data_IF_419512779878
#
_entry.id   IF_419512779878
#
_cell.length_a   1.000
_cell.length_b   1.000
_cell.length_c   1.000
_cell.angle_alpha   90.00
_cell.angle_beta   90.00
_cell.angle_gamma   90.00
#
_symmetry.space_group_name_H-M   'P 1'
#
loop_
_entity.id
_entity.type
_entity.pdbx_description
1 polymer ?
#
# COMPACT_ATOMS: atom_id res chain seq x y z
N UNK A 1 -32.14 -40.39 -44.68
CA UNK A 1 -32.55 -41.85 -44.87
C UNK A 1 -32.38 -42.43 -43.38
N UNK A 2 -33.51 -42.87 -42.74
CA UNK A 2 -33.48 -43.75 -41.99
C UNK A 2 -32.93 -43.25 -39.96
N UNK A 3 -33.67 -42.48 -39.15
CA UNK A 3 -35.02 -43.66 -38.55
C UNK A 3 -35.30 -42.46 -37.06
N UNK A 4 -36.59 -42.11 -36.84
CA UNK A 4 -37.60 -41.85 -35.99
C UNK A 4 -38.11 -42.50 -35.17
N UNK A 5 -37.65 -42.71 -33.78
CA UNK A 5 -38.47 -43.41 -32.96
C UNK A 5 -38.66 -42.67 -31.82
N UNK A 6 -39.66 -42.56 -31.10
CA UNK A 6 -40.37 -41.79 -29.79
C UNK A 6 -40.17 -43.24 -28.78
N UNK A 7 -41.24 -42.54 -27.46
CA UNK A 7 -41.20 -42.91 -26.42
C UNK A 7 -40.67 -44.04 -25.04
N UNK A 8 -40.70 -43.72 -24.17
CA UNK A 8 -42.09 -43.91 -23.40
C UNK A 8 -41.65 -43.08 -22.40
N UNK A 9 -42.93 -42.45 -21.88
CA UNK A 9 -43.28 -42.39 -20.57
C UNK A 9 -43.75 -43.33 -19.44
N UNK A 10 -43.65 -43.18 -18.06
CA UNK A 10 -44.95 -43.98 -16.82
C UNK A 10 -44.62 -42.57 -15.40
N UNK A 11 -45.93 -42.43 -15.31
CA UNK A 11 -46.12 -41.84 -14.30
C UNK A 11 -47.54 -43.18 -14.38
N UNK A 12 -48.14 -43.34 -12.54
CA UNK A 12 -49.16 -42.49 -12.56
C UNK A 12 -49.16 -42.40 -10.48
N UNK A 13 -50.11 -41.38 -10.24
CA UNK A 13 -51.20 -41.24 -9.34
C UNK A 13 -50.47 -41.51 -7.63
N UNK A 14 -51.51 -40.70 -7.10
CA UNK A 14 -51.74 -39.47 -6.27
C UNK A 14 -52.35 -40.72 -5.06
N UNK A 15 -51.90 -40.31 -3.48
CA UNK A 15 -53.57 -40.63 -2.40
C UNK A 15 -53.33 -39.14 -1.29
N UNK A 16 -54.09 -38.74 -1.19
CA UNK A 16 -54.37 -37.47 0.00
C UNK A 16 -54.58 -37.90 1.15
N UNK A 17 -53.78 -37.27 2.41
CA UNK A 17 -54.16 -37.91 3.64
C UNK A 17 -54.03 -36.42 4.12
N UNK A 18 -54.59 -35.81 5.38
CA UNK A 18 -54.57 -34.80 5.72
C UNK A 18 -53.84 -35.00 7.26
N UNK A 19 -54.24 -34.20 7.98
CA UNK A 19 -53.00 -33.92 9.28
C UNK A 19 -52.62 -34.85 10.65
N UNK A 20 -51.92 -35.12 11.14
CA UNK A 20 -52.25 -35.87 12.47
C UNK A 20 -50.59 -34.77 13.12
N UNK A 21 -51.21 -33.65 13.93
CA UNK A 21 -50.42 -33.10 14.92
C UNK A 21 -50.08 -33.84 15.79
N UNK A 22 -48.36 -34.46 15.43
CA UNK A 22 -47.76 -34.74 16.84
C UNK A 22 -46.24 -33.41 16.93
N UNK A 23 -47.02 -33.12 18.39
CA UNK A 23 -46.38 -31.69 18.99
C UNK A 23 -44.94 -32.07 19.63
N UNK A 24 -43.51 -31.97 19.01
CA UNK A 24 -42.55 -32.21 19.15
C UNK A 24 -42.93 -30.88 19.60
N UNK A 25 -42.24 -30.62 20.73
CA UNK A 25 -41.62 -29.66 21.57
C UNK A 25 -40.03 -29.29 20.91
N UNK A 26 -40.12 -28.82 19.78
CA UNK A 26 -39.08 -28.15 19.53
C UNK A 26 -38.37 -26.98 20.84
N UNK A 27 -37.24 -27.41 21.50
CA UNK A 27 -36.67 -26.47 22.48
C UNK A 27 -35.83 -25.60 21.65
N UNK A 28 -36.38 -24.53 21.19
CA UNK A 28 -35.63 -23.28 20.18
C UNK A 28 -34.57 -23.06 21.12
N UNK A 29 -33.33 -23.18 21.20
CA UNK A 29 -32.38 -22.67 21.42
C UNK A 29 -32.56 -20.85 20.73
N UNK A 30 -32.47 -20.11 21.82
CA UNK A 30 -32.77 -18.87 20.73
C UNK A 30 -31.34 -18.88 19.71
N UNK A 31 -31.92 -18.94 18.59
CA UNK A 31 -30.89 -18.16 17.21
C UNK A 31 -29.69 -17.47 17.73
N UNK A 32 -28.50 -17.79 17.98
CA UNK A 32 -27.56 -17.00 18.45
C UNK A 32 -27.25 -15.60 17.99
N UNK A 33 -27.53 -14.58 18.49
CA UNK A 33 -27.66 -13.16 18.28
C UNK A 33 -26.36 -12.67 17.18
N UNK A 34 -26.81 -12.56 16.17
CA UNK A 34 -25.81 -11.91 15.27
C UNK A 34 -24.89 -10.94 15.77
N UNK A 35 -23.04 -11.75 15.96
CA UNK A 35 -21.87 -10.64 16.78
C UNK A 35 -22.65 -9.30 15.77
N UNK A 36 -21.83 -8.27 16.67
CA UNK A 36 -22.18 -6.91 16.43
C UNK A 36 -20.61 -6.71 15.18
N UNK A 37 -19.47 -7.13 15.28
CA UNK A 37 -18.57 -7.47 14.49
C UNK A 37 -18.07 -8.60 14.56
N UNK A 38 -17.24 -8.95 13.10
CA UNK A 38 -16.40 -10.41 13.04
C UNK A 38 -15.39 -9.45 12.44
N UNK A 39 -14.31 -10.04 13.38
CA UNK A 39 -12.72 -9.21 12.93
C UNK A 39 -12.46 -11.31 12.05
N UNK A 40 -11.91 -10.94 10.82
CA UNK A 40 -11.07 -12.35 10.27
C UNK A 40 -9.51 -11.84 10.72
N UNK A 41 -8.59 -12.95 11.32
CA UNK A 41 -7.69 -12.32 10.71
C UNK A 41 -6.63 -13.88 10.22
N UNK A 42 -5.91 -13.14 8.93
CA UNK A 42 -4.99 -13.83 8.12
C UNK A 42 -3.91 -14.18 8.94
N UNK A 43 -3.42 -15.26 9.37
CA UNK A 43 -2.22 -14.83 10.66
C UNK A 43 -1.22 -16.14 9.88
N UNK A 44 0.28 -15.39 8.87
CA UNK A 44 0.75 -16.09 7.93
C UNK A 44 2.36 -15.87 9.07
N UNK A 45 2.66 -17.32 9.45
CA UNK A 45 3.95 -17.41 10.36
C UNK A 45 4.92 -18.10 9.83
N UNK A 46 4.44 -18.62 8.90
CA UNK A 46 5.34 -19.62 7.85
C UNK A 46 6.34 -19.25 7.41
N UNK A 47 7.38 -18.04 8.66
CA UNK A 47 8.70 -17.91 7.98
C UNK A 47 9.15 -17.17 9.42
N UNK A 48 10.05 -16.32 9.60
CA UNK A 48 11.36 -16.04 10.45
C UNK A 48 10.26 -15.43 11.53
N UNK A 49 8.92 -14.91 11.59
CA UNK A 49 8.11 -14.51 12.72
C UNK A 49 7.06 -15.61 13.44
N UNK A 50 7.10 -17.08 13.02
CA UNK A 50 6.93 -18.14 13.93
C UNK A 50 6.92 -18.09 15.36
N UNK A 51 8.03 -17.52 16.06
CA UNK A 51 8.39 -17.18 17.20
C UNK A 51 6.91 -16.16 17.95
N UNK A 52 6.04 -15.36 17.20
CA UNK A 52 5.31 -14.61 17.82
C UNK A 52 3.93 -14.73 18.00
N UNK A 53 3.80 -15.87 17.35
CA UNK A 53 2.30 -15.97 16.32
C UNK A 53 1.28 -16.93 17.89
N UNK A 54 2.39 -17.65 18.70
CA UNK A 54 1.31 -17.72 20.16
C UNK A 54 1.18 -16.75 20.90
N UNK A 55 2.01 -15.68 20.98
CA UNK A 55 1.83 -14.91 21.90
C UNK A 55 0.91 -13.99 21.55
N UNK A 56 0.87 -13.38 19.63
CA UNK A 56 -0.24 -12.68 19.10
C UNK A 56 -1.74 -13.86 19.27
N UNK A 57 -1.74 -15.13 18.88
CA UNK A 57 -3.00 -15.68 19.53
C UNK A 57 -3.50 -15.45 20.80
N UNK A 58 -2.80 -15.74 22.20
CA UNK A 58 -3.11 -15.46 23.63
C UNK A 58 -3.29 -14.42 23.49
N UNK A 59 -2.97 -12.68 23.17
CA UNK A 59 -3.52 -11.73 23.24
C UNK A 59 -4.81 -11.40 22.27
N UNK A 60 -5.14 -12.29 21.24
CA UNK A 60 -6.30 -12.07 21.00
C UNK A 60 -7.30 -13.05 22.00
N UNK A 61 -7.41 -13.96 22.35
CA UNK A 61 -8.17 -15.07 23.20
C UNK A 61 -7.79 -14.14 24.59
N UNK A 62 -7.05 -13.23 24.85
CA UNK A 62 -7.59 -12.19 26.38
C UNK A 62 -8.10 -11.12 25.92
N UNK A 63 -8.44 -11.19 24.57
CA UNK A 63 -8.66 -9.60 24.54
C UNK A 63 -10.38 -9.57 23.79
N UNK A 64 -10.49 -10.70 23.58
CA UNK A 64 -11.61 -10.67 22.41
C UNK A 64 -12.69 -10.28 23.34
N UNK A 65 -13.97 -9.63 22.88
CA UNK A 65 -15.11 -8.96 23.79
C UNK A 65 -16.14 -9.70 23.30
N UNK A 66 -17.31 -10.49 24.02
CA UNK A 66 -18.51 -10.71 23.78
C UNK A 66 -19.73 -10.69 22.75
N UNK A 67 -19.31 -9.73 22.38
CA UNK A 67 -19.86 -8.98 21.26
C UNK A 67 -19.49 -9.21 20.09
N UNK A 68 -18.18 -9.27 20.08
CA UNK A 68 -17.26 -10.06 19.04
C UNK A 68 -16.57 -11.19 18.60
N UNK A 69 -16.85 -11.46 17.62
CA UNK A 69 -16.29 -12.77 17.00
C UNK A 69 -14.89 -13.01 16.15
N UNK A 70 -13.91 -13.47 16.83
CA UNK A 70 -12.49 -13.61 16.05
C UNK A 70 -12.29 -15.08 15.38
N UNK A 71 -12.63 -14.86 13.74
CA UNK A 71 -11.66 -16.33 13.04
C UNK A 71 -10.46 -15.89 12.50
N UNK A 72 -9.72 -16.71 13.28
CA UNK A 72 -8.45 -17.23 12.88
C UNK A 72 -7.66 -17.62 11.66
N UNK A 73 -6.93 -17.60 10.63
CA UNK A 73 -6.44 -18.77 9.81
C UNK A 73 -5.16 -18.65 10.45
N UNK A 74 -4.50 -19.45 10.69
CA UNK A 74 -3.38 -19.45 10.94
C UNK A 74 -2.11 -20.55 10.20
N UNK A 75 -1.25 -20.10 9.65
CA UNK A 75 -0.21 -21.10 9.42
C UNK A 75 1.34 -21.16 9.77
N UNK A 76 1.97 -22.18 10.24
CA UNK A 76 3.39 -22.00 10.66
C UNK A 76 3.93 -22.56 10.33
N UNK A 77 5.56 -22.20 10.51
CA UNK A 77 6.56 -22.64 9.71
C UNK A 77 7.42 -24.20 10.31
N UNK A 78 6.68 -24.61 11.01
CA UNK A 78 7.20 -25.99 11.25
C UNK A 78 5.72 -26.83 12.40
N UNK A 79 4.50 -26.32 11.54
CA UNK A 79 3.76 -27.43 11.79
C UNK A 79 3.40 -27.75 10.61
N UNK A 80 2.51 -29.15 10.30
CA UNK A 80 1.99 -29.49 9.09
C UNK A 80 0.45 -29.01 8.93
N UNK A 81 0.05 -28.57 7.86
CA UNK A 81 -1.38 -27.54 7.39
C UNK A 81 -1.88 -26.54 8.63
N UNK A 82 -2.70 -25.91 7.84
CA UNK A 82 -3.78 -25.13 8.16
C UNK A 82 -4.23 -24.97 9.49
N UNK A 83 -4.75 -24.10 10.12
CA UNK A 83 -5.46 -24.15 10.99
C UNK A 83 -7.04 -23.02 11.52
N UNK A 84 -7.69 -23.18 11.18
CA UNK A 84 -8.58 -22.35 11.64
C UNK A 84 -9.05 -21.91 13.00
N UNK A 85 -8.86 -21.24 13.63
CA UNK A 85 -9.03 -21.15 14.98
C UNK A 85 -10.38 -19.71 15.42
N UNK A 86 -11.23 -20.00 16.21
CA UNK A 86 -12.32 -19.24 16.54
C UNK A 86 -12.09 -18.94 18.20
N UNK A 87 -12.22 -17.70 18.31
CA UNK A 87 -12.16 -17.21 19.70
C UNK A 87 -13.15 -16.65 20.02
N UNK A 88 -13.69 -16.28 21.58
CA UNK A 88 -14.23 -15.33 22.30
C UNK A 88 -14.08 -15.67 23.89
N UNK A 89 -14.67 -15.07 24.77
CA UNK A 89 -13.81 -14.63 25.56
C UNK A 89 -13.33 -15.38 26.51
N UNK A 90 -12.13 -15.58 26.75
CA UNK A 90 -11.04 -16.29 27.26
C UNK A 90 -11.37 -17.60 26.78
N UNK A 91 -11.48 -18.05 25.46
CA UNK A 91 -11.90 -19.24 24.86
C UNK A 91 -11.33 -19.71 23.55
N UNK A 92 -10.11 -20.35 23.41
CA UNK A 92 -10.00 -20.45 21.60
C UNK A 92 -10.03 -21.64 21.53
N UNK A 93 -11.12 -22.01 20.62
CA UNK A 93 -11.53 -23.25 19.91
C UNK A 93 -11.08 -23.44 18.51
N UNK A 94 -9.91 -24.37 18.01
CA UNK A 94 -9.88 -25.01 17.18
C UNK A 94 -11.61 -25.55 16.70
N UNK A 95 -11.42 -24.45 15.00
CA UNK A 95 -12.96 -24.84 14.25
C UNK A 95 -12.36 -26.18 13.02
N UNK A 96 -11.32 -25.45 12.58
CA UNK A 96 -11.19 -26.61 11.26
C UNK A 96 -9.92 -26.44 11.34
N UNK A 97 -9.11 -28.06 10.65
CA UNK A 97 -7.54 -28.31 10.17
C UNK A 97 -7.62 -28.56 8.52
N UNK A 98 -6.50 -27.90 8.04
CA UNK A 98 -6.54 -28.27 6.26
C UNK A 98 -5.13 -28.85 5.98
N UNK A 99 -4.91 -29.02 4.86
CA UNK A 99 -3.77 -29.11 4.23
C UNK A 99 -3.06 -27.65 4.77
N UNK A 100 -1.74 -27.90 4.09
CA UNK A 100 -0.97 -26.84 4.24
C UNK A 100 -1.52 -25.45 3.21
N UNK A 101 -1.51 -24.94 3.85
CA UNK A 101 -1.86 -24.17 2.83
C UNK A 101 -0.62 -22.90 2.11
N UNK A 102 -0.68 -22.24 0.91
CA UNK A 102 0.11 -21.00 0.48
C UNK A 102 -0.37 -19.80 0.51
N UNK A 103 0.37 -19.23 1.73
CA UNK A 103 -0.29 -18.16 2.26
C UNK A 103 -0.14 -16.75 1.46
N UNK A 104 1.11 -16.74 0.86
CA UNK A 104 1.38 -16.36 0.09
C UNK A 104 0.86 -16.09 -1.67
N UNK A 105 -0.01 -17.04 -1.24
CA UNK A 105 -1.43 -17.44 -2.56
C UNK A 105 -2.11 -16.32 -2.56
N UNK A 106 -2.79 -15.04 -3.30
CA UNK A 106 -3.77 -14.69 -3.46
C UNK A 106 -4.95 -14.99 -3.15
N UNK A 107 -5.30 -16.28 -3.68
CA UNK A 107 -6.67 -17.11 -3.70
C UNK A 107 -6.35 -17.95 -2.43
N UNK A 108 -5.57 -18.43 -1.53
CA UNK A 108 -5.90 -18.88 -0.07
C UNK A 108 -6.38 -17.87 0.52
N UNK A 109 -6.02 -16.49 0.65
CA UNK A 109 -6.74 -15.19 1.54
C UNK A 109 -8.47 -14.89 0.63
N UNK A 110 -8.65 -15.43 -0.35
CA UNK A 110 -9.64 -15.12 -0.81
C UNK A 110 -10.75 -15.94 -0.39
N UNK A 111 -9.96 -17.60 -0.47
CA UNK A 111 -11.23 -18.14 0.00
C UNK A 111 -11.21 -18.43 1.76
N UNK A 112 -10.01 -17.60 1.91
CA UNK A 112 -10.35 -17.14 3.57
C UNK A 112 -11.41 -16.28 4.03
N UNK A 113 -11.54 -15.13 3.15
CA UNK A 113 -12.37 -14.12 3.08
C UNK A 113 -14.01 -14.72 2.78
N UNK A 114 -14.07 -15.48 1.83
CA UNK A 114 -15.16 -16.02 1.67
C UNK A 114 -15.89 -17.27 2.83
N UNK A 115 -14.62 -18.10 2.91
CA UNK A 115 -15.38 -18.84 4.05
C UNK A 115 -15.37 -17.82 5.47
N UNK A 116 -14.89 -16.96 5.67
CA UNK A 116 -14.99 -16.46 7.00
C UNK A 116 -16.27 -15.33 7.20
N UNK A 117 -16.82 -14.88 5.77
CA UNK A 117 -17.84 -14.38 5.95
C UNK A 117 -19.38 -14.95 5.72
N UNK A 118 -19.23 -16.33 5.65
CA UNK A 118 -20.19 -17.31 5.45
C UNK A 118 -20.17 -17.96 6.76
N UNK A 119 -18.94 -18.18 7.73
CA UNK A 119 -19.16 -19.00 9.06
C UNK A 119 -19.67 -17.62 10.08
N UNK A 120 -19.38 -16.89 10.00
CA UNK A 120 -19.60 -15.93 10.97
C UNK A 120 -20.08 -14.22 10.34
N UNK A 121 -21.13 -14.41 9.99
CA UNK A 121 -21.72 -13.17 9.70
C UNK A 121 -22.26 -12.45 10.91
N UNK A 122 -21.57 -10.68 10.59
CA UNK A 122 -21.96 -10.05 11.18
C UNK A 122 -22.29 -8.80 10.82
N UNK A 123 -23.46 -7.78 11.54
CA UNK A 123 -23.14 -6.61 11.01
C UNK A 123 -22.00 -5.33 10.67
N UNK A 124 -21.11 -5.81 11.31
CA UNK A 124 -19.35 -4.96 10.34
C UNK A 124 -18.56 -6.21 10.34
N UNK A 125 -17.71 -6.07 9.15
CA UNK A 125 -16.43 -7.18 9.06
C UNK A 125 -15.06 -6.34 9.15
N UNK A 126 -14.15 -6.75 10.04
CA UNK A 126 -12.88 -6.01 9.92
C UNK A 126 -11.96 -7.74 9.02
N UNK A 127 -10.97 -7.22 8.25
CA UNK A 127 -9.90 -8.06 8.31
C UNK A 127 -8.34 -7.83 8.36
N UNK A 128 -7.80 -8.75 9.05
CA UNK A 128 -6.54 -8.15 9.18
C UNK A 128 -5.55 -9.03 8.43
N UNK A 129 -4.42 -8.70 7.81
CA UNK A 129 -3.53 -9.73 7.11
C UNK A 129 -2.14 -9.28 8.33
N UNK A 130 -1.89 -10.07 8.60
CA UNK A 130 -0.81 -10.17 9.81
C UNK A 130 0.20 -10.96 8.58
N UNK A 131 1.69 -10.21 8.63
CA UNK A 131 2.99 -11.34 8.43
C UNK A 131 3.90 -9.35 8.52
N UNK A 132 5.27 -9.77 7.25
CA UNK A 132 5.39 -9.33 6.40
C UNK A 132 4.70 -7.84 6.05
N UNK A 133 5.57 -6.79 5.44
CA UNK A 133 5.12 -6.15 4.32
C UNK A 133 6.42 -5.41 3.46
N UNK A 134 6.40 -5.00 2.45
CA UNK A 134 7.04 -3.87 1.56
C UNK A 134 6.53 -3.31 0.82
N UNK A 135 5.01 -2.61 1.10
CA UNK A 135 3.82 -1.73 0.41
C UNK A 135 4.00 -2.43 -0.69
N UNK A 136 4.02 -1.98 -2.16
CA UNK A 136 3.90 -2.51 -3.34
C UNK A 136 4.89 -3.39 -4.03
N UNK A 137 6.24 -3.00 -3.56
CA UNK A 137 7.52 -3.81 -3.85
C UNK A 137 7.24 -5.28 -4.61
N UNK A 138 7.49 -5.40 -5.63
CA UNK A 138 8.06 -7.02 -6.58
C UNK A 138 9.41 -7.35 -6.02
N UNK A 139 9.65 -9.06 -6.38
CA UNK A 139 10.59 -9.86 -6.14
C UNK A 139 11.81 -9.13 -6.53
N UNK A 140 11.92 -8.39 -7.12
CA UNK A 140 13.58 -8.19 -7.88
C UNK A 140 14.71 -7.87 -6.73
N UNK A 141 14.95 -8.58 -5.95
CA UNK A 141 16.33 -8.85 -4.64
C UNK A 141 15.78 -8.29 -3.42
N UNK A 142 14.78 -8.36 -2.96
CA UNK A 142 14.69 -8.08 -1.52
C UNK A 142 13.91 -9.74 -1.04
N UNK A 143 14.77 -9.62 0.42
CA UNK A 143 14.03 -10.85 1.45
C UNK A 143 12.66 -10.36 1.15
N UNK A 144 11.80 -9.62 2.00
CA UNK A 144 10.62 -9.40 1.88
C UNK A 144 9.92 -8.27 1.05
N UNK A 145 8.50 -9.25 0.37
CA UNK A 145 7.81 -8.86 -0.88
C UNK A 145 6.30 -8.32 -0.37
N UNK A 146 5.91 -7.63 -0.85
CA UNK A 146 4.48 -7.44 -0.91
C UNK A 146 4.07 -8.01 0.71
N UNK A 147 2.75 -8.44 1.04
CA UNK A 147 2.54 -9.06 2.20
C UNK A 147 2.67 -10.63 2.24
N UNK A 148 1.84 -11.07 3.55
CA UNK A 148 1.80 -12.79 3.85
C UNK A 148 2.96 -13.11 3.16
N UNK A 149 3.80 -12.94 3.17
CA UNK A 149 5.12 -13.86 3.15
C UNK A 149 5.03 -15.41 3.61
N UNK A 150 5.70 -16.11 2.65
CA UNK A 150 5.66 -17.72 2.88
C UNK A 150 7.00 -18.22 2.55
N UNK A 151 7.48 -18.71 3.32
CA UNK A 151 8.89 -19.07 3.27
C UNK A 151 8.81 -20.34 2.64
N UNK A 152 7.99 -21.55 2.90
CA UNK A 152 7.90 -22.80 2.37
C UNK A 152 7.68 -22.74 0.95
N UNK A 153 6.44 -21.99 0.38
CA UNK A 153 6.14 -22.12 -0.53
C UNK A 153 6.55 -20.94 -1.40
N UNK A 154 7.63 -19.93 -1.17
CA UNK A 154 8.27 -18.41 -1.51
C UNK A 154 7.62 -17.85 -2.39
N UNK A 155 6.32 -17.76 -1.71
CA UNK A 155 5.40 -16.77 -2.11
C UNK A 155 4.94 -15.84 -1.52
N UNK A 156 4.63 -14.42 -2.19
CA UNK A 156 3.42 -13.59 -1.41
C UNK A 156 2.56 -12.65 -2.31
N UNK A 157 1.68 -11.68 -1.48
CA UNK A 157 0.76 -11.53 -2.08
C UNK A 157 0.62 -9.59 -2.49
N UNK A 158 1.21 -9.83 -3.65
CA UNK A 158 1.17 -8.25 -4.64
C UNK A 158 -0.11 -7.22 -4.08
N UNK A 159 0.45 -5.83 -3.93
CA UNK A 159 -0.95 -5.18 -4.14
C UNK A 159 -1.44 -5.10 -4.79
N UNK A 160 -1.64 -5.14 -6.01
CA UNK A 160 -2.95 -5.75 -7.08
C UNK A 160 -3.41 -7.35 -6.68
N UNK A 161 -2.75 -8.08 -6.42
CA UNK A 161 -3.35 -9.46 -5.99
C UNK A 161 -4.10 -8.96 -4.72
N UNK A 162 -3.93 -8.47 -3.52
CA UNK A 162 -4.90 -7.90 -2.78
C UNK A 162 -5.90 -7.29 -3.09
N UNK A 163 -5.93 -6.21 -3.74
CA UNK A 163 -7.34 -6.19 -4.40
C UNK A 163 -8.26 -7.18 -5.37
N UNK A 164 -7.57 -8.04 -6.23
CA UNK A 164 -8.27 -9.47 -6.23
C UNK A 164 -8.75 -10.44 -5.34
N UNK A 165 -7.91 -10.23 -4.25
CA UNK A 165 -8.44 -11.04 -3.33
C UNK A 165 -9.33 -10.71 -2.40
N UNK A 166 -9.66 -9.18 -1.82
CA UNK A 166 -10.61 -8.74 -1.63
C UNK A 166 -11.96 -8.60 -2.41
N UNK A 167 -11.93 -8.61 -3.08
CA UNK A 167 -12.67 -8.65 -4.95
C UNK A 167 -13.61 -10.09 -4.43
N UNK A 168 -12.70 -11.01 -4.89
CA UNK A 168 -13.29 -12.73 -5.35
C UNK A 168 -13.79 -12.95 -3.96
N UNK A 169 -13.04 -12.78 -2.45
CA UNK A 169 -13.78 -13.33 -1.01
C UNK A 169 -14.61 -12.57 -1.11
N UNK A 170 -14.99 -11.50 -1.25
CA UNK A 170 -16.67 -10.67 -0.87
C UNK A 170 -17.51 -10.59 -1.84
N UNK A 171 -17.12 -10.92 -3.04
CA UNK A 171 -18.13 -11.36 -4.19
C UNK A 171 -19.35 -11.71 -4.10
N UNK A 172 -19.32 -12.86 -3.87
CA UNK A 172 -20.66 -14.11 -3.36
C UNK A 172 -21.76 -13.24 -1.95
N UNK A 173 -20.77 -12.75 -1.82
CA UNK A 173 -21.43 -11.65 0.21
C UNK A 173 -22.17 -10.73 -0.71
N UNK A 174 -21.96 -9.86 -1.83
CA UNK A 174 -21.85 -8.45 -2.65
C UNK A 174 -22.07 -7.51 -1.28
N UNK A 175 -21.23 -7.71 -0.61
CA UNK A 175 -20.59 -6.62 0.53
C UNK A 175 -19.31 -5.85 0.48
N UNK A 176 -18.94 -4.72 0.96
CA UNK A 176 -17.43 -4.52 0.81
C UNK A 176 -17.22 -4.64 2.94
N UNK A 177 -15.87 -4.58 2.60
CA UNK A 177 -15.44 -4.80 4.48
C UNK A 177 -15.62 -3.20 4.57
N UNK A 178 -15.57 -3.41 6.45
CA UNK A 178 -15.98 -1.75 6.75
C UNK A 178 -14.43 -2.00 7.57
N UNK A 179 -13.55 -2.53 7.84
CA UNK A 179 -12.01 -2.19 7.99
C UNK A 179 -11.29 -3.04 7.11
N UNK A 180 -10.28 -3.26 7.21
CA UNK A 180 -8.77 -3.69 6.46
C UNK A 180 -7.83 -2.93 7.07
N UNK A 181 -7.31 -3.79 8.22
CA UNK A 181 -6.14 -3.58 8.58
C UNK A 181 -4.72 -4.69 8.11
N UNK A 182 -3.57 -4.16 8.13
CA UNK A 182 -1.95 -4.56 7.59
C UNK A 182 -1.48 -4.40 9.03
N UNK A 183 -1.49 -5.49 9.88
CA UNK A 183 -0.45 -6.04 10.89
C UNK A 183 1.00 -6.08 10.08
N UNK A 184 1.44 -5.88 9.32
CA UNK A 184 3.01 -5.52 8.09
C UNK A 184 3.28 -3.99 7.96
N UNK A 185 4.57 -4.35 7.93
CA UNK A 185 5.67 -3.56 7.36
C UNK A 185 5.15 -2.81 6.51
N UNK A 186 4.91 -1.24 6.22
CA UNK A 186 5.32 0.03 5.08
C UNK A 186 3.49 -0.35 4.19
N UNK A 187 3.06 -1.34 4.39
CA UNK A 187 1.45 -1.09 3.61
C UNK A 187 0.91 0.29 3.77
N UNK A 188 0.55 1.23 4.20
CA UNK A 188 0.56 2.13 4.52
C UNK A 188 1.09 3.43 3.09
N UNK A 189 0.76 2.87 2.04
CA UNK A 189 0.77 3.33 0.63
C UNK A 189 0.21 3.66 0.21
N UNK A 190 -0.20 4.72 -0.74
CA UNK A 190 -1.26 5.54 -2.02
C UNK A 190 -1.21 4.16 -2.88
N UNK A 191 -0.16 3.46 -3.37
CA UNK A 191 -0.09 2.66 -4.03
C UNK A 191 -1.12 1.17 -3.66
N UNK A 192 -0.59 1.07 -2.74
CA UNK A 192 -1.65 -0.15 -1.95
C UNK A 192 -2.98 0.18 -1.26
N UNK A 193 -3.35 1.54 -1.16
CA UNK A 193 -4.35 2.12 -0.69
C UNK A 193 -5.53 2.01 -1.87
N UNK A 194 -4.62 2.49 -3.37
CA UNK A 194 -5.46 1.97 -4.41
C UNK A 194 -6.11 1.06 -5.08
N UNK A 195 -5.25 -0.09 -4.55
CA UNK A 195 -5.95 -1.80 -4.71
C UNK A 195 -6.78 -1.93 -3.78
N UNK A 196 -7.10 -1.10 -3.11
CA UNK A 196 -8.28 -1.80 -1.90
C UNK A 196 -9.16 -1.02 -1.38
N UNK A 197 -9.07 0.32 -2.07
CA UNK A 197 -10.22 0.96 -1.41
C UNK A 197 -11.64 0.50 -1.64
N UNK A 198 -11.48 0.02 -3.27
CA UNK A 198 -13.47 -0.40 -3.70
C UNK A 198 -13.83 -1.64 -2.93
N UNK A 199 -12.83 -2.46 -2.17
CA UNK A 199 -13.42 -3.70 -1.32
C UNK A 199 -13.37 -3.36 0.57
N UNK A 200 -13.13 -2.08 0.61
CA UNK A 200 -12.95 -1.63 2.32
C UNK A 200 -13.74 -0.23 2.39
N UNK A 201 -14.47 0.07 3.73
CA UNK A 201 -14.49 1.10 3.73
C UNK A 201 -13.83 2.59 5.03
N UNK A 202 -12.57 1.36 5.54
CA UNK A 202 -11.81 1.98 6.48
C UNK A 202 -10.57 1.06 6.45
N UNK A 203 -9.14 1.51 5.52
CA UNK A 203 -7.62 1.41 5.51
C UNK A 203 -7.38 1.71 7.21
N UNK A 204 -6.33 0.80 7.77
CA UNK A 204 -5.78 1.15 8.66
C UNK A 204 -4.40 0.16 8.32
N UNK A 205 -3.06 0.93 8.47
CA UNK A 205 -1.68 0.50 8.35
C UNK A 205 -0.83 1.29 8.62
N UNK A 206 0.71 0.73 8.91
CA UNK A 206 1.74 1.63 9.00
C UNK A 206 2.36 1.88 7.94
N UNK A 207 3.42 3.68 7.65
CA UNK A 207 4.15 3.58 6.53
C UNK A 207 5.43 3.31 6.76
N UNK A 208 5.53 2.97 8.44
CA UNK A 208 6.88 2.75 8.81
C UNK A 208 6.99 0.66 8.85
N UNK A 209 8.08 0.01 9.21
CA UNK A 209 8.03 -1.06 10.05
C UNK A 209 7.38 -0.76 11.25
N UNK A 210 6.79 -2.28 11.32
CA UNK A 210 5.81 -2.40 12.32
C UNK A 210 6.75 -3.25 13.55
N UNK A 211 6.66 -2.81 14.86
CA UNK A 211 7.62 -3.50 15.97
C UNK A 211 7.64 -5.16 15.72
N UNK A 212 8.40 -6.27 16.18
CA UNK A 212 8.04 -7.77 15.47
C UNK A 212 6.55 -7.99 16.52
N UNK A 213 6.04 -7.43 17.52
CA UNK A 213 5.04 -7.66 18.42
C UNK A 213 3.63 -7.64 17.82
N UNK A 214 3.65 -7.02 16.61
CA UNK A 214 2.45 -6.22 15.65
C UNK A 214 1.65 -4.93 16.60
N UNK A 215 0.32 -6.04 16.45
CA UNK A 215 -0.61 -5.09 16.83
C UNK A 215 -1.11 -5.74 18.28
N UNK A 216 -1.43 -4.87 19.51
CA UNK A 216 -1.29 -5.32 20.95
C UNK A 216 -3.32 -5.80 20.90
N UNK A 217 -3.31 -6.50 20.57
CA UNK A 217 -4.43 -7.42 20.29
C UNK A 217 -5.34 -7.50 21.16
N UNK A 218 -5.07 -7.92 22.64
CA UNK A 218 -5.45 -7.82 24.12
C UNK A 218 -6.02 -6.17 24.04
N UNK A 219 -5.56 -5.38 24.25
CA UNK A 219 -5.72 -3.91 24.14
C UNK A 219 -7.21 -3.34 23.20
N UNK A 220 -6.88 -3.08 21.68
CA UNK A 220 -7.50 -3.14 21.02
C UNK A 220 -9.15 -3.20 21.08
N UNK A 221 -9.03 -5.10 20.95
CA UNK A 221 -10.00 -5.77 21.06
C UNK A 221 -10.68 -5.40 22.43
N UNK A 222 -9.87 -5.69 23.68
CA UNK A 222 -10.61 -5.63 25.19
C UNK A 222 -11.58 -4.00 25.38
N UNK A 223 -10.80 -3.18 24.85
CA UNK A 223 -11.15 -2.11 24.44
C UNK A 223 -12.61 -1.49 23.47
N UNK A 224 -12.12 -2.40 22.79
CA UNK A 224 -13.41 -2.19 21.56
C UNK A 224 -15.31 -1.80 22.71
N UNK A 225 -15.69 -0.31 22.07
CA UNK A 225 -16.72 -0.24 22.62
C UNK A 225 -18.11 -1.12 21.67
N UNK A 226 -19.25 -0.94 22.48
CA UNK A 226 -20.28 -2.06 21.87
C UNK A 226 -21.19 -0.98 21.12
N UNK A 227 -21.37 -0.90 19.60
CA UNK A 227 -21.91 0.41 19.08
C UNK A 227 -21.08 0.62 18.07
N UNK A 228 -19.56 0.52 18.26
CA UNK A 228 -19.01 1.30 17.31
C UNK A 228 -18.69 1.09 15.83
N UNK A 229 -18.89 2.51 14.92
CA UNK A 229 -18.83 2.09 13.56
C UNK A 229 -16.93 2.00 12.74
N UNK A 230 -17.05 1.49 12.16
CA UNK A 230 -16.06 1.29 11.59
C UNK A 230 -14.91 2.47 11.95
N UNK A 231 -15.21 4.21 11.27
CA UNK A 231 -14.77 4.95 11.79
C UNK A 231 -13.92 5.09 13.41
N UNK A 232 -15.26 4.48 14.19
CA UNK A 232 -14.44 4.47 15.87
C UNK A 232 -13.74 3.36 16.16
N UNK A 233 -13.84 2.57 15.36
CA UNK A 233 -12.99 0.74 15.42
C UNK A 233 -12.04 1.53 15.28
N UNK A 234 -11.71 2.57 14.42
CA UNK A 234 -10.31 2.49 13.26
C UNK A 234 -9.31 3.53 14.39
N UNK A 235 -10.03 4.51 14.83
CA UNK A 235 -9.34 5.29 15.41
C UNK A 235 -8.77 5.17 17.10
N UNK A 236 -10.04 4.26 18.03
CA UNK A 236 -9.68 3.57 19.15
C UNK A 236 -8.24 2.53 18.55
N UNK A 237 -8.42 1.84 17.49
CA UNK A 237 -7.37 0.79 17.59
C UNK A 237 -5.90 1.98 17.05
N UNK A 238 -5.83 2.96 16.43
CA UNK A 238 -4.59 3.61 16.19
C UNK A 238 -4.15 4.63 17.62
N UNK A 239 -5.15 4.98 17.92
CA UNK A 239 -4.79 5.13 19.45
C UNK A 239 -4.10 4.61 20.70
N UNK A 240 -4.78 2.97 20.25
CA UNK A 240 -4.03 2.42 21.00
C UNK A 240 -2.86 1.51 20.81
N UNK A 241 -2.77 1.25 19.88
CA UNK A 241 -1.38 1.17 18.93
C UNK A 241 -0.54 1.91 19.74
N UNK A 242 -0.61 3.41 19.23
CA UNK A 242 0.97 4.15 19.68
C UNK A 242 0.79 3.89 21.20
N UNK A 243 -0.57 3.72 21.90
CA UNK A 243 -0.25 3.94 23.46
C UNK A 243 0.60 2.82 24.21
N UNK A 244 0.52 1.58 23.31
CA UNK A 244 1.30 0.31 23.89
C UNK A 244 2.55 0.71 23.42
N UNK A 245 2.98 1.27 22.65
CA UNK A 245 4.98 1.94 22.07
C UNK A 245 5.46 2.60 22.94
N UNK A 246 4.42 3.58 23.48
CA UNK A 246 4.64 4.43 24.26
C UNK A 246 5.18 4.09 25.67
N UNK A 247 5.03 2.56 26.11
CA UNK A 247 4.56 2.32 27.63
C UNK A 247 5.84 1.09 27.55
N UNK A 248 5.50 0.13 26.95
CA UNK A 248 5.89 -1.09 27.13
C UNK A 248 7.72 -1.23 26.29
N UNK A 249 7.56 -0.55 25.11
CA UNK A 249 8.98 -0.56 24.55
C UNK A 249 8.98 1.07 23.72
N UNK A 250 9.36 1.64 23.73
CA UNK A 250 9.77 3.13 23.50
C UNK A 250 10.44 2.65 21.96
N UNK A 251 9.95 2.26 21.33
CA UNK A 251 10.19 2.43 19.73
C UNK A 251 9.70 3.00 19.39
N UNK A 252 10.02 3.71 17.76
CA UNK A 252 9.69 4.64 17.34
C UNK A 252 8.38 3.81 16.33
N UNK A 253 7.02 4.14 16.42
CA UNK A 253 6.03 3.63 15.62
C UNK A 253 5.35 4.55 14.91
N UNK A 254 4.63 4.30 13.61
CA UNK A 254 3.83 5.50 12.60
C UNK A 254 2.24 4.29 12.66
N UNK A 255 1.44 4.96 12.66
CA UNK A 255 -0.35 4.42 12.42
C UNK A 255 -1.46 5.00 11.69
N UNK A 256 -2.11 4.82 10.80
CA UNK A 256 -3.16 5.89 10.35
C UNK A 256 -4.40 4.60 9.92
N UNK A 257 -5.45 5.69 9.54
CA UNK A 257 -6.41 5.22 9.43
C UNK A 257 -7.22 5.98 8.74
N UNK A 258 -7.75 5.14 7.24
CA UNK A 258 -7.82 6.61 5.71
C UNK A 258 -9.69 5.75 5.91
N UNK A 259 -10.46 6.72 5.24
CA UNK A 259 -11.86 6.80 4.78
C UNK A 259 -11.48 6.01 3.24
N UNK A 260 -11.78 5.03 2.93
CA UNK A 260 -11.61 4.73 1.43
C UNK A 260 -12.69 5.14 0.61
N UNK A 261 -13.51 5.61 0.66
CA UNK A 261 -14.79 6.29 0.07
C UNK A 261 -14.22 7.62 -0.69
N UNK A 262 -13.20 8.16 0.12
CA UNK A 262 -12.99 9.46 -0.32
C UNK A 262 -11.09 9.50 -1.00
N UNK A 263 -10.44 8.37 -0.64
CA UNK A 263 -9.44 8.61 -1.28
C UNK A 263 -9.19 8.16 -2.93
N UNK A 264 -10.22 8.29 -4.27
CA UNK A 264 -10.08 8.69 -5.14
C UNK A 264 -9.63 10.12 -5.15
N UNK A 265 -10.31 10.93 -4.29
CA UNK A 265 -10.22 11.90 -4.53
C UNK A 265 -8.27 12.88 -4.46
N UNK A 266 -7.94 12.10 -3.28
CA UNK A 266 -6.58 11.88 -2.98
C UNK A 266 -5.75 11.38 -4.28
N UNK A 267 -6.01 10.38 -4.85
CA UNK A 267 -5.56 9.61 -6.44
C UNK A 267 -5.64 10.87 -7.20
N UNK A 268 -6.70 11.40 -7.44
CA UNK A 268 -6.95 12.58 -8.58
C UNK A 268 -6.35 13.38 -8.17
N UNK A 269 -5.66 14.11 -6.96
CA UNK A 269 -4.83 14.66 -6.83
C UNK A 269 -3.40 14.65 -6.52
N UNK A 270 -3.12 13.43 -6.29
CA UNK A 270 -1.13 12.68 -6.80
C UNK A 270 -1.02 12.86 -8.43
N UNK A 271 -2.36 12.67 -9.05
CA UNK A 271 -2.01 12.83 -10.35
C UNK A 271 -2.22 13.94 -11.17
N UNK A 272 -3.22 15.03 -10.53
CA UNK A 272 -2.63 16.90 -10.57
C UNK A 272 -1.55 16.75 -10.29
N UNK A 273 -0.89 16.79 -9.09
CA UNK A 273 0.38 17.67 -8.53
C UNK A 273 1.89 16.82 -9.76
N UNK A 274 1.29 15.96 -10.39
CA UNK A 274 2.38 15.05 -11.05
C UNK A 274 2.07 15.72 -12.64
N UNK A 275 0.96 16.27 -12.74
CA UNK A 275 0.96 16.71 -13.73
C UNK A 275 1.39 18.41 -13.84
N UNK A 276 1.30 19.04 -12.99
CA UNK A 276 1.76 20.34 -12.69
C UNK A 276 3.35 20.23 -12.29
N UNK A 277 3.48 18.98 -11.83
CA UNK A 277 5.82 19.00 -11.26
C UNK A 277 6.36 18.94 -13.11
N UNK A 278 5.61 18.29 -13.86
CA UNK A 278 5.89 18.05 -15.01
C UNK A 278 6.08 19.28 -15.94
N UNK A 279 5.18 19.79 -16.00
CA UNK A 279 5.07 21.15 -16.42
C UNK A 279 5.53 22.53 -16.16
N UNK A 280 6.20 22.08 -14.61
CA UNK A 280 6.79 23.44 -14.48
C UNK A 280 8.36 23.36 -14.33
N UNK A 281 9.00 23.86 -15.08
CA UNK A 281 10.58 24.19 -15.81
C UNK A 281 11.56 24.18 -14.30
N UNK A 282 10.96 24.96 -13.04
CA UNK A 282 11.47 25.12 -11.89
C UNK A 282 11.33 24.00 -10.67
N UNK A 283 10.61 22.60 -11.14
CA UNK A 283 10.07 21.44 -10.12
C UNK A 283 11.35 20.61 -10.03
N UNK A 284 12.35 20.36 -10.75
CA UNK A 284 13.42 19.62 -10.26
C UNK A 284 14.12 20.22 -9.55
N UNK A 285 14.52 21.20 -9.52
CA UNK A 285 15.73 21.96 -8.45
C UNK A 285 15.21 21.95 -6.69
N UNK A 286 13.96 22.51 -6.87
CA UNK A 286 13.05 22.28 -5.64
C UNK A 286 12.82 20.87 -5.03
N UNK A 287 12.21 19.93 -6.12
CA UNK A 287 12.50 18.52 -5.65
C UNK A 287 13.32 17.85 -4.94
N UNK A 288 14.87 18.17 -5.97
CA UNK A 288 15.92 17.55 -5.23
C UNK A 288 16.16 18.13 -3.84
N UNK A 289 15.66 19.24 -3.08
CA UNK A 289 15.89 20.23 -2.04
C UNK A 289 14.66 19.46 -0.83
N UNK A 290 13.68 19.72 -1.44
CA UNK A 290 12.79 19.03 -0.56
C UNK A 290 13.02 17.39 -0.30
N UNK A 291 13.35 16.77 -1.19
CA UNK A 291 13.74 15.57 -1.04
C UNK A 291 14.61 15.68 0.19
N UNK A 292 15.81 16.12 0.25
CA UNK A 292 16.59 16.07 1.54
C UNK A 292 15.66 16.17 2.82
N UNK A 293 14.97 17.13 2.64
CA UNK A 293 14.12 17.22 4.08
C UNK A 293 12.73 16.49 4.30
N UNK A 294 11.95 15.91 3.16
CA UNK A 294 10.60 15.06 3.71
C UNK A 294 10.99 13.48 4.57
N UNK A 295 9.72 13.45 5.49
CA UNK A 295 10.09 12.33 5.97
C UNK A 295 10.07 11.01 5.16
N UNK A 296 11.01 10.08 5.36
CA UNK A 296 11.10 9.26 4.71
C UNK A 296 11.08 7.61 5.70
N UNK A 297 10.83 6.32 5.87
CA UNK A 297 10.50 5.73 6.21
C UNK A 297 12.06 4.54 6.51
N UNK A 298 11.85 3.57 6.85
CA UNK A 298 12.60 2.30 6.61
C UNK A 298 13.56 1.92 5.26
N UNK A 299 12.12 1.66 4.39
CA UNK A 299 12.17 1.99 2.65
C UNK A 299 12.49 3.27 2.51
N UNK A 300 13.66 3.87 2.26
CA UNK A 300 13.95 5.24 1.80
C UNK A 300 13.24 5.47 0.40
N UNK A 301 12.95 4.78 -0.11
CA UNK A 301 11.73 5.46 -1.44
C UNK A 301 10.77 5.26 -1.06
N UNK A 302 10.45 5.50 -0.16
CA UNK A 302 9.20 5.71 0.67
C UNK A 302 8.94 7.00 1.76
N UNK A 303 8.36 8.00 0.91
CA UNK A 303 8.45 9.35 1.55
C UNK A 303 6.66 9.72 1.78
N UNK A 304 6.78 10.52 2.90
CA UNK A 304 5.28 11.19 3.02
C UNK A 304 5.02 11.74 2.41
N UNK A 305 3.53 11.43 1.86
CA UNK A 305 3.18 12.15 0.56
C UNK A 305 2.67 13.62 1.09
N UNK A 306 1.90 13.65 2.27
CA UNK A 306 1.40 15.05 3.07
C UNK A 306 2.66 16.00 3.21
N UNK A 307 3.72 15.53 3.79
CA UNK A 307 4.49 16.53 4.22
C UNK A 307 5.69 16.43 3.08
N UNK A 308 5.74 15.55 1.63
CA UNK A 308 6.21 16.21 0.37
C UNK A 308 5.76 17.36 -0.11
N UNK A 309 4.02 17.26 -0.07
CA UNK A 309 3.84 18.68 -0.21
C UNK A 309 3.51 19.78 0.53
N UNK A 310 3.70 19.69 1.47
CA UNK A 310 4.03 20.84 2.52
C UNK A 310 5.41 21.56 2.40
N UNK A 311 6.37 20.92 2.22
CA UNK A 311 7.43 21.18 1.61
C UNK A 311 7.73 22.11 0.37
N UNK A 312 6.77 21.32 -0.51
CA UNK A 312 6.92 21.57 -2.28
C UNK A 312 5.99 23.14 -2.01
N UNK A 313 5.04 22.96 -1.25
CA UNK A 313 4.25 24.75 -1.17
C UNK A 313 5.18 25.68 -0.45
N UNK A 314 5.93 25.33 0.12
CA UNK A 314 6.68 26.36 0.96
C UNK A 314 7.97 27.29 0.31
N UNK A 315 8.30 26.57 -0.93
CA UNK A 315 9.46 26.46 -1.83
C UNK A 315 8.76 27.36 -3.27
N UNK A 316 7.67 26.91 -3.68
CA UNK A 316 7.14 27.11 -4.93
C UNK A 316 6.18 27.60 -5.23
N UNK A 317 6.48 29.02 -6.03
CA UNK A 317 4.85 30.25 -5.84
C UNK A 317 4.38 29.90 -7.09
N UNK A 318 4.48 28.98 -7.97
CA UNK A 318 4.04 28.82 -9.12
C UNK A 318 2.67 27.86 -8.92
N UNK A 319 1.68 29.45 -9.65
CA UNK A 319 -0.18 29.36 -9.21
C UNK A 319 -0.61 27.91 -9.74
N UNK A 320 0.07 27.06 -10.76
CA UNK A 320 -0.65 25.39 -11.25
C UNK A 320 -0.27 24.66 -9.86
N UNK A 321 1.34 24.64 -9.69
CA UNK A 321 1.66 23.57 -8.15
C UNK A 321 1.35 23.65 -6.97
N UNK A 322 0.62 25.32 -6.71
CA UNK A 322 0.07 26.01 -5.58
C UNK A 322 -1.43 25.37 -5.64
N UNK A 323 -2.24 25.62 -6.56
CA UNK A 323 -3.55 24.91 -6.59
C UNK A 323 -3.68 23.55 -6.90
N UNK A 324 -2.70 22.51 -7.36
CA UNK A 324 -2.55 21.21 -7.44
C UNK A 324 -2.36 20.45 -5.74
N UNK A 325 -1.06 21.15 -5.03
CA UNK A 325 -0.93 21.31 -3.46
C UNK A 325 -2.00 21.74 -2.61
N UNK A 326 -2.71 22.55 -3.29
CA UNK A 326 -3.93 22.79 -2.31
C UNK A 326 -5.52 21.61 -2.36
N UNK A 327 -5.41 21.22 -3.75
CA UNK A 327 -6.20 20.28 -3.96
C UNK A 327 -5.92 19.14 -3.15
N UNK A 328 -4.77 18.64 -3.28
CA UNK A 328 -3.99 17.27 -2.55
C UNK A 328 -4.36 17.67 -0.67
N UNK A 329 -3.94 18.74 -0.34
CA UNK A 329 -4.24 18.87 1.11
C UNK A 329 -5.42 18.74 1.28
N UNK A 330 -6.57 19.06 0.90
CA UNK A 330 -7.84 19.11 1.28
C UNK A 330 -8.47 17.78 1.05
N UNK A 331 -8.05 16.58 -0.10
CA UNK A 331 -7.99 15.39 -0.92
C UNK A 331 -7.72 14.25 0.88
N UNK A 332 -6.18 14.73 1.14
CA UNK A 332 -5.81 14.11 2.33
C UNK A 332 -6.13 14.39 3.92
N UNK A 333 -6.69 15.88 3.96
CA UNK A 333 -7.52 15.80 5.22
C UNK A 333 -8.77 15.10 5.60
N UNK A 334 -9.46 14.92 4.05
CA UNK A 334 -10.89 14.39 3.68
C UNK A 334 -10.97 12.80 4.45
N UNK A 335 -10.07 12.25 3.59
CA UNK A 335 -9.86 10.90 3.66
C UNK A 335 -8.94 10.46 4.78
N UNK A 336 -8.07 11.41 5.56
CA UNK A 336 -7.53 10.69 6.84
C UNK A 336 -8.59 10.83 7.96
N UNK A 337 -8.47 10.07 8.39
CA UNK A 337 -9.34 9.70 9.80
C UNK A 337 -8.66 10.03 10.95
N UNK A 338 -7.34 9.44 11.22
CA UNK A 338 -6.16 9.56 11.96
C UNK A 338 -4.89 9.62 11.47
N UNK A 339 -3.77 9.87 11.98
CA UNK A 339 -2.02 9.61 11.32
C UNK A 339 -1.61 9.67 12.55
N UNK A 340 -0.80 9.14 13.33
CA UNK A 340 -0.17 9.51 15.08
C UNK A 340 1.38 8.25 14.88
N UNK A 341 1.62 8.91 15.04
CA UNK A 341 3.39 8.51 15.27
C UNK A 341 4.20 8.92 16.76
N UNK A 342 5.03 8.17 17.01
CA UNK A 342 6.20 8.43 18.30
C UNK A 342 7.71 8.09 18.19
N UNK A 343 8.58 8.95 18.63
CA UNK A 343 9.54 8.96 18.10
C UNK A 343 10.28 10.26 17.40
N UNK A 344 11.48 10.86 17.79
CA UNK A 344 11.47 12.00 16.99
C UNK A 344 11.84 11.99 15.51
N UNK A 345 12.07 11.16 15.00
CA UNK A 345 12.74 10.18 13.45
C UNK A 345 11.61 10.74 12.93
N UNK A 346 10.48 10.10 13.26
CA UNK A 346 8.70 9.95 12.57
C UNK A 346 8.36 11.38 12.98
N UNK A 347 8.87 12.52 13.20
CA UNK A 347 7.88 13.51 13.65
C UNK A 347 7.38 14.54 12.45
N UNK A 348 7.68 14.00 11.24
CA UNK A 348 6.90 15.00 9.88
C UNK A 348 6.17 13.46 9.71
N UNK A 349 5.49 12.71 9.53
CA UNK A 349 4.91 11.20 9.33
C UNK A 349 3.14 11.98 9.07
N UNK A 350 2.59 11.80 8.39
CA UNK A 350 1.02 12.06 8.30
C UNK A 350 0.28 10.91 7.76
N UNK A 351 0.90 10.00 7.80
CA UNK A 351 -0.18 8.88 8.07
C UNK A 351 0.03 8.26 6.09
N UNK A 352 0.66 8.47 5.32
CA UNK A 352 0.06 8.09 3.74
C UNK A 352 1.57 8.00 3.17
N UNK A 353 2.27 7.14 3.20
CA UNK A 353 3.48 6.87 2.14
C UNK A 353 3.36 6.89 0.56
N UNK A 354 4.13 7.49 -0.21
CA UNK A 354 4.00 7.16 -2.11
C UNK A 354 5.85 6.92 -2.33
N UNK A 355 5.64 6.05 -3.24
CA UNK A 355 7.13 5.81 -3.37
C UNK A 355 7.60 6.85 -4.94
N UNK A 356 8.86 6.79 -3.84
CA UNK A 356 9.85 8.10 -4.59
C UNK A 356 11.24 7.46 -4.46
N UNK A 357 11.74 7.06 -5.60
CA UNK A 357 13.50 6.54 -5.60
C UNK A 357 14.52 7.54 -5.82
N UNK A 358 15.18 7.24 -4.82
CA UNK A 358 16.54 8.56 -4.65
C UNK A 358 17.09 8.68 -6.16
N UNK A 359 17.11 7.54 -7.14
CA UNK A 359 17.88 7.59 -8.29
C UNK A 359 17.49 6.77 -9.33
N UNK A 360 17.32 7.31 -10.51
CA UNK A 360 17.03 6.35 -11.50
C UNK A 360 17.15 4.60 -11.80
N UNK A 361 18.29 4.11 -10.91
CA UNK A 361 18.54 3.18 -11.07
C UNK A 361 18.14 2.08 -10.22
N UNK A 362 17.00 2.94 -9.13
CA UNK A 362 16.50 2.21 -8.05
C UNK A 362 14.75 2.54 -8.42
N UNK A 363 14.89 2.93 -9.55
CA UNK A 363 12.73 2.78 -10.46
C UNK A 363 12.90 1.12 -10.70
N UNK A 364 12.00 0.69 -10.24
CA UNK A 364 11.75 -0.46 -10.41
C UNK A 364 10.94 -0.64 -11.52
N UNK A 365 11.13 -1.76 -12.85
CA UNK A 365 9.90 -2.00 -13.77
C UNK A 365 8.70 -2.30 -13.34
N UNK A 366 8.83 -2.92 -11.94
CA UNK A 366 7.20 -3.41 -11.79
C UNK A 366 6.61 -2.27 -11.21
N UNK A 367 6.72 -1.64 -10.82
CA UNK A 367 6.24 -0.18 -10.53
C UNK A 367 5.08 0.22 -11.30
N UNK A 368 5.48 0.14 -12.89
CA UNK A 368 4.60 0.79 -13.94
C UNK A 368 3.62 -0.39 -13.94
N UNK A 369 3.78 -1.46 -13.43
CA UNK A 369 2.44 -2.53 -13.67
C UNK A 369 1.18 -2.42 -13.05
N UNK A 370 1.83 -1.55 -12.06
CA UNK A 370 0.58 -1.27 -10.84
C UNK A 370 -0.62 -0.70 -11.30
N UNK A 371 -1.66 -0.48 -11.02
CA UNK A 371 -2.76 0.28 -11.37
C UNK A 371 -3.11 1.32 -11.06
N UNK A 372 -2.30 1.87 -9.57
CA UNK A 372 -2.14 3.01 -9.58
C UNK A 372 -0.85 3.66 -10.65
N UNK A 373 -0.01 3.43 -11.59
CA UNK A 373 0.88 3.93 -11.93
C UNK A 373 0.24 4.39 -13.07
N UNK A 374 -0.38 3.09 -13.90
CA UNK A 374 -1.12 3.30 -15.18
C UNK A 374 -2.42 4.03 -15.50
N UNK A 375 -3.43 4.64 -14.02
CA UNK A 375 -4.01 5.50 -14.04
C UNK A 375 -3.72 6.95 -13.36
N UNK A 376 -2.27 7.21 -13.17
CA UNK A 376 -1.81 8.73 -13.10
C UNK A 376 -0.61 8.85 -13.56
N UNK A 377 -0.33 10.12 -13.64
CA UNK A 377 1.36 10.19 -14.09
C UNK A 377 2.51 10.76 -13.09
N UNK A 378 2.33 9.73 -12.12
CA UNK A 378 2.79 9.88 -10.98
C UNK A 378 4.43 8.75 -11.58
N UNK A 379 4.50 7.99 -12.29
CA UNK A 379 5.72 7.42 -13.07
C UNK A 379 6.23 8.14 -13.97
N UNK A 380 5.66 8.71 -15.14
CA UNK A 380 5.81 9.93 -15.95
C UNK A 380 6.63 10.85 -14.95
N UNK A 381 6.23 11.40 -13.87
CA UNK A 381 6.66 12.71 -13.11
C UNK A 381 8.54 11.87 -12.99
N UNK A 382 8.09 10.91 -12.63
CA UNK A 382 9.52 10.22 -11.77
C UNK A 382 10.09 9.88 -12.53
N UNK A 383 10.16 9.24 -13.65
CA UNK A 383 11.01 9.33 -15.29
C UNK A 383 11.75 10.44 -15.45
N UNK A 384 11.32 11.52 -15.39
CA UNK A 384 11.28 13.12 -16.14
C UNK A 384 11.81 13.50 -15.03
N UNK A 385 11.84 13.59 -13.13
CA UNK A 385 12.71 13.78 -12.51
C UNK A 385 13.77 13.35 -12.38
N UNK A 386 14.29 11.57 -12.47
CA UNK A 386 15.01 11.30 -12.44
C UNK A 386 16.29 11.69 -13.94
N UNK A 387 15.18 11.92 -14.82
CA UNK A 387 16.20 11.85 -16.56
C UNK A 387 17.23 13.44 -16.17
N UNK A 388 15.86 14.47 -15.40
CA UNK A 388 16.38 15.68 -15.11
C UNK A 388 17.75 16.11 -14.07
N UNK A 389 17.27 14.90 -13.05
CA UNK A 389 18.83 14.87 -12.16
C UNK A 389 19.97 14.58 -13.21
N UNK A 390 19.91 13.30 -13.29
CA UNK A 390 21.08 12.80 -14.11
C UNK A 390 21.51 13.71 -15.09
N UNK A 391 20.69 14.75 -15.89
CA UNK A 391 21.23 15.59 -17.26
C UNK A 391 21.92 16.69 -16.00
N UNK A 392 21.48 17.01 -14.91
CA UNK A 392 21.98 17.88 -14.15
C UNK A 392 23.42 17.44 -13.21
N UNK A 393 23.84 16.27 -13.11
CA UNK A 393 24.69 15.40 -11.99
C UNK A 393 25.61 15.84 -13.25
N UNK A 394 25.43 15.40 -14.75
CA UNK A 394 26.11 15.44 -16.00
C UNK A 394 26.92 17.04 -15.72
N UNK A 395 25.53 17.58 -15.95
CA UNK A 395 26.38 19.22 -16.34
C UNK A 395 27.37 19.44 -15.59
N UNK A 396 27.06 19.53 -14.17
CA UNK A 396 27.61 19.64 -12.92
C UNK A 396 29.60 19.34 -13.16
N UNK A 397 29.64 18.61 -13.55
CA UNK A 397 31.01 17.94 -14.12
C UNK A 397 31.74 18.35 -14.85
N UNK A 398 30.99 19.85 -15.05
CA UNK A 398 31.78 20.66 -16.13
C UNK A 398 32.26 22.30 -15.10
N UNK A 399 31.66 22.50 -13.77
CA UNK A 399 31.99 22.80 -12.79
C UNK A 399 33.51 22.40 -12.65
N UNK A 400 33.37 21.05 -12.19
CA UNK A 400 34.51 20.62 -11.22
C UNK A 400 35.48 19.93 -12.27
N UNK A 401 35.25 19.49 -13.12
CA UNK A 401 36.48 19.26 -14.50
C UNK A 401 36.67 19.65 -15.39
N UNK A 402 36.18 21.15 -15.78
CA UNK A 402 35.94 21.98 -16.68
C UNK A 402 36.40 21.44 -18.09
N UNK A 403 36.69 21.83 -19.34
CA UNK A 403 36.93 21.64 -20.58
C UNK A 403 37.32 20.17 -20.75
N UNK A 404 37.78 19.09 -19.98
CA UNK A 404 38.20 17.83 -20.31
C UNK A 404 37.16 16.60 -20.30
N UNK A 405 36.21 17.69 -19.11
CA UNK A 405 34.47 16.53 -19.00
C UNK A 405 33.51 16.90 -20.48
N UNK A 406 33.93 18.17 -21.44
CA UNK A 406 32.82 18.49 -22.37
C UNK A 406 32.65 17.51 -23.41
N UNK A 407 33.27 16.33 -24.01
CA UNK A 407 33.36 16.00 -25.12
C UNK A 407 32.67 14.47 -24.27
N UNK A 408 32.22 14.07 -23.05
CA UNK A 408 31.45 12.99 -22.44
C UNK A 408 30.44 13.63 -21.95
N UNK A 409 30.66 14.55 -21.52
CA UNK A 409 28.99 15.49 -21.01
C UNK A 409 28.01 15.99 -22.25
N UNK A 410 28.76 16.49 -23.16
CA UNK A 410 27.74 16.40 -24.19
C UNK A 410 27.61 15.09 -24.85
N UNK A 411 27.45 14.07 -25.00
CA UNK A 411 27.63 12.57 -25.34
C UNK A 411 26.65 12.16 -24.63
N UNK A 412 26.82 12.44 -23.14
CA UNK A 412 25.57 11.74 -22.52
C UNK A 412 24.67 12.36 -22.32
N UNK A 413 24.26 13.79 -22.24
CA UNK A 413 23.23 15.17 -22.72
C UNK A 413 22.43 14.46 -24.07
N UNK A 414 23.33 14.27 -25.29
CA UNK A 414 22.81 14.06 -26.68
C UNK A 414 22.00 12.55 -26.14
N UNK A 415 22.59 11.63 -25.47
CA UNK A 415 22.21 10.19 -25.59
C UNK A 415 20.66 10.30 -24.44
N UNK A 416 20.86 11.13 -23.40
CA UNK A 416 19.32 11.53 -22.83
C UNK A 416 18.32 12.01 -23.34
N UNK A 417 19.06 12.97 -24.21
CA UNK A 417 18.05 13.60 -25.43
C UNK A 417 16.77 12.98 -26.27
N UNK A 418 17.57 11.50 -26.78
CA UNK A 418 16.63 10.83 -27.62
C UNK A 418 15.73 10.20 -26.57
N UNK A 419 15.87 10.23 -25.85
CA UNK A 419 14.38 9.48 -24.58
C UNK A 419 13.89 10.46 -23.85
N UNK A 420 14.42 11.73 -23.51
CA UNK A 420 13.49 13.23 -22.78
C UNK A 420 13.81 14.16 -23.70
N UNK A 421 13.46 14.44 -24.63
CA UNK A 421 13.61 15.86 -25.54
C UNK A 421 13.70 17.01 -24.68
N UNK A 422 12.74 16.95 -23.91
CA UNK A 422 12.97 18.68 -23.38
C UNK A 422 13.87 18.82 -22.44
N UNK A 423 14.15 17.54 -21.29
CA UNK A 423 15.44 17.43 -20.53
C UNK A 423 16.33 17.62 -21.60
N UNK A 424 16.71 17.16 -22.24
CA UNK A 424 17.67 17.41 -23.16
C UNK A 424 18.00 18.40 -23.75
N UNK A 425 16.95 19.46 -24.45
CA UNK A 425 17.29 20.68 -24.48
C UNK A 425 17.70 21.62 -23.63
N UNK A 426 16.81 21.34 -22.37
CA UNK A 426 17.67 21.87 -21.17
C UNK A 426 18.97 21.93 -21.04
N UNK A 427 19.41 20.33 -20.64
CA UNK A 427 20.89 20.07 -20.38
C UNK A 427 22.27 20.99 -21.83
N UNK A 428 21.18 20.85 -23.10
CA UNK A 428 22.57 21.49 -23.77
C UNK A 428 22.48 22.99 -23.83
N UNK A 429 21.26 23.85 -23.64
CA UNK A 429 20.85 25.13 -23.09
C UNK A 429 22.01 25.41 -21.84
N UNK A 430 22.47 24.90 -21.06
CA UNK A 430 23.39 24.75 -19.93
C UNK A 430 24.77 24.74 -20.07
N UNK A 431 24.78 23.32 -21.04
CA UNK A 431 26.34 23.04 -21.97
C UNK A 431 26.87 24.88 -22.29
N UNK A 432 25.46 25.55 -23.52
CA UNK A 432 26.20 26.57 -24.05
C UNK A 432 26.50 27.49 -23.33
N UNK A 433 25.52 27.61 -22.14
CA UNK A 433 26.12 28.58 -21.15
C UNK A 433 27.58 28.86 -20.52
N UNK A 434 27.75 27.66 -20.17
CA UNK A 434 28.86 27.59 -19.76
C UNK A 434 29.75 27.42 -20.86
N UNK A 435 29.90 27.03 -22.01
CA UNK A 435 30.82 27.45 -23.06
C UNK A 435 31.23 28.36 -22.93
N UNK A 436 29.82 29.34 -23.57
CA UNK A 436 30.26 31.10 -23.96
C UNK A 436 30.93 31.59 -22.37
N UNK A 437 30.68 31.05 -21.28
CA UNK A 437 31.32 32.02 -19.96
C UNK A 437 32.59 31.63 -20.01
N UNK A 438 33.45 30.36 -20.45
CA UNK A 438 34.56 29.58 -20.87
C UNK A 438 35.30 30.63 -22.01
N UNK A 439 35.07 30.97 -22.99
CA UNK A 439 35.04 31.49 -24.27
C UNK A 439 35.08 33.04 -23.79
N UNK A 440 35.02 33.89 -23.16
CA UNK A 440 35.32 34.62 -22.43
C UNK A 440 36.38 34.77 -21.58
N UNK A 441 36.31 34.00 -21.07
CA UNK A 441 37.90 33.94 -20.21
C UNK A 441 38.96 33.32 -20.71
N UNK A 442 38.99 32.88 -22.11
CA UNK A 442 40.02 33.06 -23.09
C UNK A 442 40.05 31.43 -23.47
N UNK A 443 39.09 30.65 -23.68
CA UNK A 443 40.02 29.26 -23.93
C UNK A 443 38.19 28.76 -24.76
N UNK A 444 38.17 30.06 -25.84
CA UNK A 444 37.09 29.37 -26.72
C UNK A 444 37.65 28.81 -27.86
N UNK A 445 38.95 28.12 -28.01
CA UNK A 445 39.64 27.46 -29.12
C UNK A 445 39.30 26.05 -28.34
N UNK A 446 39.21 25.64 -27.33
CA UNK A 446 39.41 24.14 -26.72
C UNK A 446 37.57 24.07 -26.82
N UNK A 447 36.87 24.78 -26.46
CA UNK A 447 35.46 24.91 -26.51
C UNK A 447 35.11 24.45 -27.56
N UNK A 448 35.25 25.28 -28.68
CA UNK A 448 34.65 25.08 -30.47
C UNK A 448 35.47 23.82 -31.03
N UNK A 449 36.53 23.32 -30.04
CA UNK A 449 37.03 22.18 -31.33
C UNK A 449 36.15 20.68 -30.45
N UNK A 450 35.23 20.71 -29.76
CA UNK A 450 34.48 19.98 -28.96
C UNK A 450 33.03 19.92 -29.41
N UNK A 451 32.36 21.01 -29.05
CA UNK A 451 30.65 21.27 -29.42
C UNK A 451 30.52 21.78 -30.76
N UNK A 452 31.92 22.39 -31.69
CA UNK A 452 31.70 22.34 -33.31
C UNK A 452 31.19 24.03 -32.95
N UNK A 453 31.62 24.71 -33.96
CA UNK A 453 31.57 26.62 -34.18
C UNK A 453 29.97 26.79 -34.39
N UNK A 454 29.12 25.32 -34.69
CA UNK A 454 27.77 25.92 -34.85
C UNK A 454 26.63 25.85 -33.72
N UNK A 455 27.70 25.59 -32.50
CA UNK A 455 27.09 25.86 -31.22
C UNK A 455 26.56 27.35 -30.69
N UNK A 456 27.95 27.96 -30.64
CA UNK A 456 28.46 29.06 -29.97
C UNK A 456 28.11 30.20 -31.30
N UNK A 457 27.65 29.95 -32.17
CA UNK A 457 26.78 30.67 -33.41
C UNK A 457 25.89 30.21 -33.43
N UNK A 458 24.83 30.80 -32.63
CA UNK A 458 23.21 31.38 -32.97
C UNK A 458 22.52 32.45 -31.85
N UNK A 459 21.95 32.84 -32.69
CA UNK A 459 20.93 34.27 -31.97
C UNK A 459 20.13 34.44 -31.17
#
# INVERSE_FOLDING_TARGET
>A
MVVLLLSTALAPAWAAGGPRRSRAMATGQPAAAIPEWTILVYLDGDNDLDDVVEADLQEMEDGVPAHVRLLILVDRANTSGSQLWECSKGVRRLHEEGPEPDMGDWQTLARFLDRGLALAPASHIALIIWNHGMGWKHPEGAATRGIASDDTSGSFITADQLGLALREGARRHGRRLDVVAFDACLMQMVEVAWAVHRWCDVLIGSEEVVPRAGFPYDRFLGGLPVGADAEKLARHWVDTYLESYRQKEPQPVALSAWRCRDLPAVFDAVNGLAKALLTTPAAGPVVKSVLQEVQRFTARDHIDLGHFGDLLGSRLTDETIRTALEKLRIALDRARLCANHTGGHLRHSQGLAIYFPSRSAFCSPSYQTLEFARMSQWDDWLAHYHAWLDMSEEVARLETEGAVALPEVVRRVEQLARSHPEVGAAGQAQIRFWAVHQAEGGRAAEVEAVIGRGWLSGD
#
